data_IF_316664457540
#
_entry.id   IF_316664457540
#
_cell.length_a   1.000
_cell.length_b   1.000
_cell.length_c   1.000
_cell.angle_alpha   90.00
_cell.angle_beta   90.00
_cell.angle_gamma   90.00
#
_symmetry.space_group_name_H-M   'P 1'
#
loop_
_entity.id
_entity.type
_entity.pdbx_description
1 polymer ?
#
# COMPACT_ATOMS: atom_id res chain seq x y z
N UNK A 1 -3.13 -8.22 -6.15
CA UNK A 1 -4.20 -8.30 -5.57
C UNK A 1 -5.33 -9.12 -6.03
N UNK A 2 -5.77 -9.91 -5.17
CA UNK A 2 -6.97 -10.89 -5.81
C UNK A 2 -7.88 -10.58 -6.88
N UNK A 3 -8.23 -11.60 -7.79
CA UNK A 3 -9.30 -11.37 -8.58
C UNK A 3 -10.76 -11.65 -7.43
N UNK A 4 -11.70 -10.90 -8.22
CA UNK A 4 -13.14 -10.85 -7.53
C UNK A 4 -13.52 -12.29 -7.37
N UNK A 5 -13.68 -12.85 -8.36
CA UNK A 5 -13.90 -14.77 -8.57
C UNK A 5 -12.76 -15.39 -8.08
N UNK A 6 -11.55 -15.09 -7.56
CA UNK A 6 -11.03 -16.08 -6.98
C UNK A 6 -11.07 -16.32 -5.56
N UNK A 7 -11.41 -17.26 -4.71
CA UNK A 7 -12.19 -16.94 -3.66
C UNK A 7 -10.73 -17.17 -2.55
N UNK A 8 -11.01 -16.57 -1.18
CA UNK A 8 -9.92 -16.17 -0.40
C UNK A 8 -9.51 -17.76 0.20
N UNK A 9 -10.14 -18.83 0.05
CA UNK A 9 -9.96 -19.77 0.72
C UNK A 9 -9.07 -20.75 -0.27
N UNK A 10 -9.03 -20.04 -0.88
CA UNK A 10 -7.99 -20.75 -2.19
C UNK A 10 -6.20 -19.44 -2.11
N UNK A 11 -6.59 -18.49 -2.07
CA UNK A 11 -5.50 -17.39 -2.37
C UNK A 11 -4.78 -17.54 -0.80
N UNK A 12 -5.72 -17.64 0.33
CA UNK A 12 -4.71 -17.74 1.67
C UNK A 12 -3.74 -18.86 1.68
N UNK A 13 -4.46 -19.83 1.78
CA UNK A 13 -3.20 -21.37 1.32
C UNK A 13 -2.27 -21.22 0.50
N UNK A 14 -2.68 -20.49 -0.66
CA UNK A 14 -1.69 -20.33 -1.82
C UNK A 14 -0.62 -19.17 -1.82
N UNK A 15 -0.72 -18.10 -0.56
CA UNK A 15 0.16 -17.60 -0.01
C UNK A 15 1.18 -18.21 0.70
N UNK A 16 0.47 -18.59 1.59
CA UNK A 16 1.03 -19.71 2.42
C UNK A 16 1.98 -20.45 1.90
N UNK A 17 2.07 -21.28 0.97
CA UNK A 17 2.72 -22.75 0.41
C UNK A 17 3.73 -21.98 -0.27
N UNK A 18 3.76 -20.48 -0.67
CA UNK A 18 4.44 -20.16 -1.47
C UNK A 18 5.82 -19.52 -0.90
N UNK A 19 5.50 -19.89 0.39
CA UNK A 19 6.79 -19.58 1.21
C UNK A 19 6.58 -17.86 1.81
N UNK A 20 5.83 -17.24 1.56
CA UNK A 20 5.23 -16.26 2.02
C UNK A 20 4.68 -16.29 4.00
N UNK A 21 5.61 -14.86 4.47
CA UNK A 21 5.39 -15.28 5.99
C UNK A 21 4.09 -13.96 6.29
N UNK A 22 3.36 -13.16 5.38
CA UNK A 22 2.94 -12.45 5.05
C UNK A 22 1.68 -12.40 4.25
N UNK A 23 0.93 -11.05 4.55
CA UNK A 23 -0.47 -10.90 3.21
C UNK A 23 -0.82 -9.66 3.45
N UNK A 24 -0.49 -8.67 2.24
CA UNK A 24 -1.39 -7.25 2.34
C UNK A 24 -2.68 -7.60 2.09
N UNK A 25 -3.80 -7.30 2.74
CA UNK A 25 -5.08 -7.63 2.95
C UNK A 25 -5.96 -5.78 1.83
N UNK A 26 -7.24 -5.90 1.62
CA UNK A 26 -7.83 -4.69 1.52
C UNK A 26 -9.30 -4.70 2.47
N UNK A 27 -10.08 -3.73 1.96
CA UNK A 27 -10.83 -3.88 2.58
C UNK A 27 -12.15 -4.98 2.27
N UNK A 28 -11.85 -4.98 0.68
CA UNK A 28 -12.46 -6.12 0.40
C UNK A 28 -12.82 -7.21 1.15
N UNK A 29 -11.76 -7.54 1.79
CA UNK A 29 -11.20 -8.83 2.78
C UNK A 29 -11.96 -8.89 3.91
N UNK A 30 -12.39 -7.67 4.50
CA UNK A 30 -13.43 -7.35 6.23
C UNK A 30 -14.38 -7.49 5.35
N UNK A 31 -15.37 -7.15 3.71
CA UNK A 31 -16.63 -7.32 3.45
C UNK A 31 -16.99 -8.90 3.10
N UNK A 32 -15.86 -9.84 2.98
CA UNK A 32 -15.89 -10.87 2.54
C UNK A 32 -16.05 -11.66 3.86
N UNK A 33 -14.98 -11.52 4.85
CA UNK A 33 -14.83 -12.61 5.54
C UNK A 33 -14.98 -11.76 7.38
N UNK A 34 -15.83 -12.04 7.95
CA UNK A 34 -15.57 -11.61 9.56
C UNK A 34 -14.41 -11.39 10.07
N UNK A 35 -13.83 -10.34 10.91
CA UNK A 35 -12.66 -9.81 10.90
C UNK A 35 -12.03 -11.21 12.08
N UNK A 36 -12.86 -11.51 12.98
CA UNK A 36 -12.82 -12.73 13.74
C UNK A 36 -12.19 -14.14 13.32
N UNK A 37 -12.98 -14.53 12.20
CA UNK A 37 -12.52 -15.58 11.46
C UNK A 37 -11.36 -15.77 10.48
N UNK A 38 -11.51 -14.11 9.81
CA UNK A 38 -10.06 -13.75 8.87
C UNK A 38 -8.51 -14.13 9.55
N UNK A 39 -9.14 -13.55 11.31
CA UNK A 39 -7.29 -13.44 11.87
C UNK A 39 -7.75 -14.72 12.44
N UNK A 40 -8.27 -15.80 12.79
CA UNK A 40 -8.21 -17.56 12.82
C UNK A 40 -7.70 -17.74 11.65
N UNK A 41 -7.45 -17.43 10.58
CA UNK A 41 -7.36 -18.75 8.89
C UNK A 41 -6.34 -18.22 9.15
N UNK A 42 -5.84 -16.93 8.95
CA UNK A 42 -4.44 -16.07 8.99
C UNK A 42 -3.56 -17.17 10.04
N UNK A 43 -4.12 -16.84 10.95
CA UNK A 43 -2.86 -17.56 12.10
C UNK A 43 -3.06 -18.99 11.84
N UNK A 44 -3.60 -19.70 11.42
CA UNK A 44 -3.90 -21.33 10.92
C UNK A 44 -2.79 -21.84 9.73
N UNK A 45 -2.79 -20.73 9.46
CA UNK A 45 -1.52 -20.69 7.85
C UNK A 45 -0.76 -20.07 8.29
N UNK A 46 0.01 -19.14 9.75
CA UNK A 46 0.62 -18.69 9.78
C UNK A 46 1.14 -17.90 9.23
N UNK A 47 -0.04 -16.81 8.39
CA UNK A 47 -0.27 -15.29 8.55
C UNK A 47 0.06 -14.03 9.16
N UNK A 48 0.97 -13.60 9.16
CA UNK A 48 0.78 -12.04 9.49
C UNK A 48 0.19 -11.15 8.07
N UNK A 49 -0.29 -9.91 8.89
CA UNK A 49 -1.27 -9.27 8.03
C UNK A 49 0.34 -7.94 7.99
N UNK A 50 0.81 -8.59 7.04
CA UNK A 50 1.42 -6.64 5.90
C UNK A 50 1.46 -5.50 6.64
N UNK A 51 0.10 -5.39 5.46
CA UNK A 51 -0.64 -4.02 5.65
C UNK A 51 -2.51 -4.34 5.47
N UNK A 52 -3.24 -3.13 5.50
CA UNK A 52 -4.73 -3.38 5.34
C UNK A 52 -4.54 -2.10 4.47
N UNK A 53 -4.96 -2.42 3.38
CA UNK A 53 -5.23 -1.14 2.47
C UNK A 53 -6.89 -0.64 1.94
N UNK A 54 -6.82 0.38 2.28
CA UNK A 54 -6.71 1.54 2.47
C UNK A 54 -7.60 2.64 3.16
N UNK A 55 -6.74 3.66 3.86
CA UNK A 55 -8.12 4.25 4.75
C UNK A 55 -7.17 6.05 4.26
N UNK A 56 -7.99 6.63 4.43
CA UNK A 56 -7.79 8.23 4.27
C UNK A 56 -9.10 8.91 2.73
N UNK A 57 -8.62 9.28 1.59
CA UNK A 57 -9.32 9.67 1.04
C UNK A 57 -10.34 11.13 1.60
N UNK A 58 -8.90 12.07 2.33
CA UNK A 58 -9.40 13.22 2.79
C UNK A 58 -10.85 14.85 2.02
N UNK A 59 -10.32 13.70 0.71
CA UNK A 59 -11.03 15.22 0.02
C UNK A 59 -12.19 15.53 -0.71
N UNK A 60 -12.89 14.29 -0.52
CA UNK A 60 -14.47 14.67 -0.11
C UNK A 60 -15.27 15.45 0.80
N UNK A 61 -15.99 16.56 -0.40
CA UNK A 61 -16.82 17.60 0.25
C UNK A 61 -17.76 17.33 0.52
N UNK A 62 -18.44 16.45 -0.64
CA UNK A 62 -20.05 16.14 0.20
C UNK A 62 -19.99 15.19 1.42
N UNK A 63 -20.79 15.94 2.05
CA UNK A 63 -21.36 15.86 3.78
C UNK A 63 -21.27 13.86 3.97
N UNK A 64 -22.12 13.42 2.78
CA UNK A 64 -22.26 12.33 3.25
C UNK A 64 -21.62 11.33 2.92
N UNK A 65 -20.51 11.62 1.71
CA UNK A 65 -19.45 10.78 1.29
C UNK A 65 -18.14 11.46 2.01
N UNK A 66 -18.43 11.94 2.58
CA UNK A 66 -17.61 12.65 3.65
C UNK A 66 -17.45 11.59 5.42
N UNK A 67 -18.81 11.98 5.46
CA UNK A 67 -18.90 11.16 6.21
C UNK A 67 -19.20 9.24 6.60
N UNK A 68 -19.28 9.03 5.41
CA UNK A 68 -19.19 7.40 4.83
C UNK A 68 -17.59 7.02 5.03
N UNK A 69 -16.50 8.09 4.47
CA UNK A 69 -15.68 7.55 4.28
C UNK A 69 -14.62 7.77 6.17
N UNK A 70 -15.31 8.75 6.72
CA UNK A 70 -14.47 8.93 8.09
C UNK A 70 -14.69 7.22 9.03
N UNK A 71 -16.45 7.02 8.64
CA UNK A 71 -16.73 6.11 9.33
C UNK A 71 -16.02 4.56 8.40
N UNK A 72 -15.27 4.43 8.19
CA UNK A 72 -14.82 3.43 6.83
C UNK A 72 -13.39 3.74 7.66
N UNK A 73 -12.63 4.86 7.75
CA UNK A 73 -11.50 4.92 8.25
C UNK A 73 -11.67 4.18 9.48
N UNK A 74 -12.54 4.92 10.72
CA UNK A 74 -12.44 3.86 11.45
C UNK A 74 -13.07 2.51 12.30
N UNK A 75 -13.71 2.04 11.02
CA UNK A 75 -13.77 0.39 10.84
C UNK A 75 -12.32 -0.41 10.56
N UNK A 76 -11.51 0.39 9.43
CA UNK A 76 -10.26 -0.20 9.44
C UNK A 76 -9.38 0.09 10.16
N UNK A 77 -9.38 0.95 10.54
CA UNK A 77 -8.62 0.88 12.38
C UNK A 77 -8.60 -0.02 13.00
N UNK A 78 -10.10 0.06 13.55
CA UNK A 78 -10.62 -1.11 14.04
C UNK A 78 -9.94 -2.69 13.95
N UNK A 79 -10.09 -2.97 12.73
CA UNK A 79 -9.79 -3.94 12.41
C UNK A 79 -8.20 -4.15 11.86
N UNK A 80 -7.83 -3.21 11.51
CA UNK A 80 -6.15 -3.26 11.69
C UNK A 80 -5.51 -3.82 13.30
N UNK A 81 -6.23 -3.26 14.29
CA UNK A 81 -6.03 -3.23 15.60
C UNK A 81 -6.14 -4.50 15.94
N UNK A 82 -7.31 -5.25 15.65
CA UNK A 82 -8.03 -6.55 16.01
C UNK A 82 -7.17 -7.92 14.99
N UNK A 83 -6.52 -7.24 13.62
CA UNK A 83 -5.74 -8.30 12.70
C UNK A 83 -4.59 -8.10 13.02
N UNK A 84 -3.79 -7.22 13.79
CA UNK A 84 -2.40 -7.10 14.45
C UNK A 84 -1.69 -6.73 12.81
N UNK A 85 -2.49 -5.77 12.16
CA UNK A 85 -1.89 -5.37 10.87
C UNK A 85 -1.05 -4.40 11.13
N UNK A 86 0.71 -4.82 10.98
CA UNK A 86 1.58 -3.95 10.66
C UNK A 86 1.74 -2.78 10.44
N UNK A 87 0.84 -2.27 9.52
CA UNK A 87 0.53 -1.12 8.78
C UNK A 87 -0.55 -0.95 8.31
N UNK A 88 -1.38 0.22 8.46
CA UNK A 88 -2.93 0.53 7.79
C UNK A 88 -2.14 1.54 6.90
N UNK A 89 -2.06 1.22 5.70
CA UNK A 89 -1.86 2.27 4.47
C UNK A 89 -2.70 3.63 4.23
N UNK A 90 -2.59 4.81 3.91
CA UNK A 90 -3.19 5.47 3.82
C UNK A 90 -3.00 6.07 2.20
N UNK A 91 -3.95 6.36 1.67
CA UNK A 91 -3.98 6.96 0.31
C UNK A 91 -5.11 8.32 0.30
N UNK A 92 -4.37 9.71 0.27
CA UNK A 92 -4.87 10.73 0.41
C UNK A 92 -6.45 10.80 -0.56
N UNK A 93 -6.70 10.26 -1.47
CA UNK A 93 -7.84 11.30 -2.55
C UNK A 93 -7.24 12.19 -3.49
N UNK A 94 -8.03 12.03 -4.71
CA UNK A 94 -7.46 13.17 -5.39
C UNK A 94 -8.43 14.30 -5.81
N UNK A 95 -7.94 15.30 -6.78
CA UNK A 95 -8.71 16.77 -6.76
C UNK A 95 -9.74 16.60 -7.11
N UNK A 96 -10.31 15.33 -7.96
CA UNK A 96 -11.62 15.60 -8.41
C UNK A 96 -12.71 15.20 -7.48
N UNK A 97 -12.27 14.60 -6.25
CA UNK A 97 -13.22 14.56 -4.82
C UNK A 97 -13.66 16.08 -4.29
N UNK A 98 -13.28 17.33 -5.20
CA UNK A 98 -14.21 18.65 -4.78
C UNK A 98 -12.84 19.77 -4.30
N UNK A 99 -11.66 19.38 -3.97
CA UNK A 99 -11.15 20.61 -2.99
C UNK A 99 -10.82 21.26 -4.45
N UNK A 100 -10.88 22.81 -3.71
CA UNK A 100 -10.43 23.91 -4.69
C UNK A 100 -9.59 24.22 -5.52
N UNK A 101 -8.18 23.37 -4.39
CA UNK A 101 -6.76 23.71 -5.26
C UNK A 101 -6.08 22.88 -5.01
N UNK A 102 -5.14 22.62 -5.30
CA UNK A 102 -3.82 22.02 -4.80
C UNK A 102 -3.31 21.73 -3.61
N UNK A 103 -3.14 23.23 -3.52
CA UNK A 103 -2.50 23.85 -2.29
C UNK A 103 -3.86 23.51 -0.99
N UNK A 104 -5.30 24.04 -1.37
CA UNK A 104 -6.23 23.62 -0.08
C UNK A 104 -6.10 22.13 -0.11
N UNK A 105 -6.41 21.47 -1.10
CA UNK A 105 -6.41 19.79 -0.44
C UNK A 105 -4.92 19.30 0.20
N UNK A 106 -3.55 19.75 -0.44
CA UNK A 106 -2.57 19.86 0.69
C UNK A 106 -3.09 19.99 1.95
N UNK A 107 -3.19 21.15 2.12
CA UNK A 107 -3.47 21.13 4.10
C UNK A 107 -4.87 20.48 4.17
N UNK A 108 -5.71 20.09 3.69
CA UNK A 108 -6.86 18.98 4.04
C UNK A 108 -6.49 17.92 4.37
N UNK A 109 -5.57 17.48 3.57
CA UNK A 109 -4.70 15.90 3.96
C UNK A 109 -3.63 16.38 4.93
N UNK A 110 -3.02 17.24 4.96
CA UNK A 110 -1.96 17.43 6.76
C UNK A 110 -3.03 17.48 7.77
N UNK A 111 -4.06 18.33 7.61
CA UNK A 111 -5.09 18.10 9.28
C UNK A 111 -6.01 16.68 9.49
N UNK A 112 -5.88 16.19 7.81
CA UNK A 112 -6.97 14.65 8.00
C UNK A 112 -5.89 13.99 8.61
N UNK A 113 -4.83 13.75 8.01
CA UNK A 113 -3.78 12.80 8.46
C UNK A 113 -2.91 12.91 9.75
N UNK A 114 -3.23 13.75 10.44
CA UNK A 114 -2.71 14.06 12.39
C UNK A 114 -4.32 13.76 12.49
N UNK A 115 -5.47 14.12 12.57
CA UNK A 115 -6.66 13.32 13.06
C UNK A 115 -6.67 11.81 13.38
N UNK A 116 -6.67 11.56 11.82
CA UNK A 116 -6.32 9.87 11.66
C UNK A 116 -5.27 8.83 12.37
N UNK A 117 -4.08 9.90 12.52
CA UNK A 117 -2.74 9.69 13.16
C UNK A 117 -3.17 9.29 14.84
N UNK A 118 -3.80 10.09 15.56
CA UNK A 118 -4.51 10.06 16.55
C UNK A 118 -5.58 9.34 17.33
N UNK A 119 -6.34 8.84 16.00
CA UNK A 119 -7.33 7.53 16.45
C UNK A 119 -6.47 6.70 16.06
N UNK A 120 -5.61 6.25 14.90
CA UNK A 120 -4.62 5.62 14.85
C UNK A 120 -3.56 4.41 16.39
N UNK A 121 -3.00 5.70 16.72
CA UNK A 121 -2.25 5.30 18.14
C UNK A 121 -3.00 5.15 18.94
N UNK A 122 -4.48 5.39 19.20
CA UNK A 122 -5.42 5.34 20.58
C UNK A 122 -5.47 3.79 20.15
N UNK A 123 -5.70 2.91 19.47
CA UNK A 123 -6.09 1.14 18.73
C UNK A 123 -4.83 1.20 18.50
N UNK A 124 -3.16 1.67 18.73
CA UNK A 124 -2.05 1.01 18.45
C UNK A 124 -1.78 0.28 16.74
N UNK A 125 -2.59 1.25 16.13
CA UNK A 125 -1.94 0.93 14.55
C UNK A 125 -0.88 1.98 14.34
N UNK A 126 -0.17 1.37 13.58
CA UNK A 126 0.69 2.49 12.67
C UNK A 126 0.08 3.07 11.17
N UNK A 127 0.46 3.86 10.70
CA UNK A 127 -0.26 4.73 9.41
C UNK A 127 1.14 4.35 8.86
N UNK A 128 0.78 4.13 6.97
CA UNK A 128 2.02 4.25 6.32
C UNK A 128 1.42 4.85 5.17
N UNK A 129 1.92 6.63 5.32
CA UNK A 129 1.45 7.57 4.08
C UNK A 129 1.96 6.78 3.01
N UNK A 130 1.22 6.52 1.59
CA UNK A 130 1.60 6.43 0.06
C UNK A 130 1.08 7.29 -0.50
N UNK A 131 2.42 8.05 -0.96
CA UNK A 131 2.94 8.74 -2.09
C UNK A 131 2.28 8.14 -3.38
N UNK A 132 1.51 8.98 -4.13
CA UNK A 132 0.83 8.09 -5.74
C UNK A 132 1.55 9.32 -6.77
N UNK A 133 1.99 8.20 -7.71
CA UNK A 133 2.48 8.64 -8.62
C UNK A 133 1.71 9.83 -9.38
N UNK A 134 2.62 11.07 -10.12
CA UNK A 134 1.33 11.71 -10.49
C UNK A 134 0.29 12.10 -11.62
N UNK A 135 0.29 11.10 -12.06
CA UNK A 135 -0.67 10.80 -13.15
C UNK A 135 -2.34 10.28 -12.46
N UNK A 136 -1.80 10.02 -11.16
CA UNK A 136 -3.00 9.69 -9.82
C UNK A 136 -3.42 10.79 -9.52
N UNK A 137 -2.78 12.36 -9.74
CA UNK A 137 -3.14 13.86 -8.49
C UNK A 137 -4.73 13.87 -8.67
N UNK A 138 -5.39 13.61 -9.92
CA UNK A 138 -6.66 13.66 -10.16
C UNK A 138 -7.84 12.99 -8.98
N UNK A 139 -7.56 12.08 -9.13
CA UNK A 139 -8.52 10.34 -8.86
C UNK A 139 -7.86 9.68 -7.85
N UNK A 140 -6.58 9.35 -6.98
CA UNK A 140 -5.93 8.74 -6.34
C UNK A 140 -5.59 9.77 -5.04
N UNK A 141 -4.59 10.58 -5.27
CA UNK A 141 -4.01 11.17 -4.30
C UNK A 141 -2.97 12.79 -4.95
N UNK A 142 -2.98 13.26 -4.27
CA UNK A 142 -2.55 14.82 -3.85
C UNK A 142 -0.78 15.05 -3.77
N UNK A 143 -0.49 13.74 -2.63
CA UNK A 143 1.06 13.65 -2.04
C UNK A 143 1.16 12.90 -3.11
N UNK A 144 2.77 13.89 -3.87
CA UNK A 144 2.64 13.10 -5.37
C UNK A 144 4.55 13.04 -5.55
N UNK A 145 5.12 13.29 -4.53
CA UNK A 145 6.69 12.94 -4.04
C UNK A 145 7.19 12.22 -2.72
N UNK A 146 8.16 11.62 -2.91
CA UNK A 146 8.43 10.68 -1.64
C UNK A 146 9.11 12.22 -0.50
N UNK A 147 9.75 12.99 -0.90
CA UNK A 147 10.24 14.47 0.19
C UNK A 147 9.01 14.90 0.47
N UNK A 148 7.82 14.72 0.07
CA UNK A 148 6.18 15.55 0.61
C UNK A 148 5.38 14.61 1.71
N UNK A 149 5.39 12.99 1.11
CA UNK A 149 5.25 12.25 2.02
C UNK A 149 5.81 12.49 3.35
N UNK A 150 7.42 12.43 3.41
CA UNK A 150 7.90 11.86 4.25
C UNK A 150 8.27 13.54 5.18
N UNK A 151 7.80 14.82 4.42
CA UNK A 151 7.30 16.10 5.58
C UNK A 151 6.33 15.61 6.42
N UNK A 152 5.17 14.96 5.97
CA UNK A 152 4.22 14.90 6.32
C UNK A 152 4.16 13.98 7.70
N UNK A 153 4.99 12.90 7.58
CA UNK A 153 4.94 12.38 8.63
C UNK A 153 5.68 12.19 9.36
N UNK A 154 6.97 13.13 8.97
CA UNK A 154 7.81 13.11 10.47
C UNK A 154 7.41 13.56 11.55
N UNK A 155 6.80 14.57 11.93
CA UNK A 155 6.31 15.06 13.30
C UNK A 155 5.28 14.07 13.90
N UNK A 156 4.64 12.82 13.06
CA UNK A 156 3.87 12.35 13.42
C UNK A 156 4.11 10.92 14.22
N UNK A 157 4.46 10.56 15.48
CA UNK A 157 5.14 9.33 15.84
C UNK A 157 4.65 7.85 15.22
N UNK A 158 3.34 8.03 15.20
CA UNK A 158 2.92 6.58 14.87
C UNK A 158 2.50 6.33 12.69
N UNK A 159 3.31 6.97 12.13
CA UNK A 159 2.89 7.28 10.85
C UNK A 159 4.65 7.29 10.43
N UNK A 160 4.63 6.54 9.17
CA UNK A 160 5.76 5.96 8.41
C UNK A 160 5.44 6.29 6.64
N UNK A 161 6.34 5.94 5.66
CA UNK A 161 5.97 5.63 4.50
C UNK A 161 5.58 4.29 4.22
N UNK A 162 4.44 4.16 3.16
CA UNK A 162 4.17 2.92 2.38
C UNK A 162 4.76 3.49 0.63
N UNK A 163 6.22 2.53 1.10
CA UNK A 163 6.82 3.05 -0.44
C UNK A 163 6.03 2.01 -1.30
N UNK A 164 4.85 2.64 -2.26
CA UNK A 164 5.00 1.64 -3.61
C UNK A 164 5.79 1.81 -5.07
N UNK A 165 6.51 1.14 -5.07
CA UNK A 165 7.59 1.18 -6.04
C UNK A 165 6.61 1.66 -7.67
N UNK A 166 5.58 1.09 -7.74
CA UNK A 166 5.06 1.49 -8.75
C UNK A 166 4.78 2.79 -8.67
N UNK A 167 4.30 3.55 -7.74
CA UNK A 167 4.27 5.01 -7.46
C UNK A 167 5.29 6.00 -7.64
N UNK A 168 6.15 5.27 -7.36
CA UNK A 168 7.98 6.15 -6.78
C UNK A 168 8.99 6.03 -7.93
N UNK A 169 8.80 4.79 -8.60
CA UNK A 169 10.11 4.89 -9.39
C UNK A 169 10.67 5.90 -10.30
N UNK A 170 10.20 6.79 -10.42
CA UNK A 170 10.01 8.05 -11.53
C UNK A 170 10.42 8.84 -10.30
N UNK A 171 10.77 8.99 -9.07
CA UNK A 171 10.76 9.89 -7.86
C UNK A 171 12.31 10.38 -8.00
N UNK A 172 13.35 11.33 -8.23
CA UNK A 172 14.65 11.20 -8.28
C UNK A 172 14.95 11.73 -6.65
N UNK A 173 14.34 11.30 -5.55
CA UNK A 173 14.38 11.40 -4.02
C UNK A 173 14.58 10.02 -4.02
N UNK A 174 14.01 9.16 -4.54
CA UNK A 174 13.82 7.80 -3.77
C UNK A 174 15.16 7.19 -3.53
N UNK A 175 16.40 7.44 -4.35
CA UNK A 175 17.48 6.69 -3.73
C UNK A 175 18.01 7.55 -2.55
N UNK A 176 17.58 8.52 -2.78
CA UNK A 176 18.50 9.36 -1.12
C UNK A 176 17.18 8.82 0.12
N UNK A 177 15.74 8.77 -0.46
CA UNK A 177 15.28 8.17 0.68
C UNK A 177 15.85 7.00 1.60
N UNK A 178 16.09 5.80 0.29
CA UNK A 178 16.29 4.42 0.45
C UNK A 178 17.64 4.63 1.66
N UNK A 179 18.89 5.55 1.36
CA UNK A 179 19.86 5.68 1.95
C UNK A 179 19.72 6.35 3.15
N UNK A 180 18.98 7.60 3.05
CA UNK A 180 19.02 7.98 4.59
C UNK A 180 17.92 8.27 5.11
N UNK A 181 16.74 7.37 4.88
CA UNK A 181 15.48 7.48 5.77
C UNK A 181 14.62 6.57 5.43
N UNK A 182 15.57 5.15 5.67
CA UNK A 182 15.04 3.51 5.30
C UNK A 182 14.10 3.51 6.67
N UNK A 183 14.39 4.22 7.57
CA UNK A 183 13.92 3.53 9.28
C UNK A 183 12.58 4.72 9.03
N UNK A 184 12.32 5.05 8.05
CA UNK A 184 10.90 6.08 7.67
C UNK A 184 9.89 5.19 6.79
N UNK A 185 10.55 4.33 6.42
CA UNK A 185 9.62 3.20 5.01
C UNK A 185 9.32 2.06 6.41
N UNK A 186 7.71 1.90 6.03
CA UNK A 186 7.03 0.57 7.03
C UNK A 186 6.66 -0.13 6.49
N UNK A 187 6.23 -0.16 4.94
CA UNK A 187 6.07 -1.04 4.16
C UNK A 187 6.39 -1.00 2.89
N UNK A 188 7.06 -1.69 2.29
CA UNK A 188 7.58 -1.82 0.73
C UNK A 188 6.93 -2.55 -0.30
N UNK A 189 5.98 -1.78 -0.79
CA UNK A 189 4.83 -2.84 -2.07
C UNK A 189 6.06 -2.63 -3.49
N UNK A 190 6.14 -3.80 -4.05
CA UNK A 190 7.14 -3.85 -5.64
C UNK A 190 6.07 -4.45 -6.72
N UNK A 191 6.17 -4.28 -7.56
CA UNK A 191 6.19 -4.51 -9.11
C UNK A 191 7.05 -3.99 -9.87
N UNK A 192 7.28 -4.64 -11.04
CA UNK A 192 7.45 -3.59 -12.31
C UNK A 192 6.76 -3.01 -12.93
N UNK A 193 6.77 -1.30 -13.42
CA UNK A 193 6.25 -0.84 -14.46
C UNK A 193 6.36 -1.18 -15.89
N UNK A 194 5.42 -1.38 -16.32
CA UNK A 194 5.38 -1.11 -17.67
C UNK A 194 4.32 -0.15 -18.93
N UNK A 195 5.15 0.77 -19.69
CA UNK A 195 4.40 2.03 -20.38
C UNK A 195 3.41 1.02 -21.92
N UNK A 196 2.53 0.37 -21.85
CA UNK A 196 1.76 -0.75 -22.94
C UNK A 196 1.51 -0.07 -24.43
N UNK A 197 0.73 0.69 -25.00
CA UNK A 197 0.68 1.50 -26.10
C UNK A 197 0.16 3.09 -25.75
N UNK A 198 0.09 3.36 -24.67
CA UNK A 198 0.64 4.96 -24.85
C UNK A 198 1.45 5.32 -23.10
N UNK A 199 2.47 6.53 -23.89
CA UNK A 199 3.69 6.07 -22.39
C UNK A 199 2.30 6.63 -21.15
N UNK A 200 1.33 7.50 -21.23
CA UNK A 200 0.75 7.90 -20.38
C UNK A 200 -0.32 6.67 -19.60
N UNK A 201 -0.26 5.51 -20.08
CA UNK A 201 -1.04 4.29 -19.74
C UNK A 201 0.42 3.55 -19.08
N UNK A 202 0.64 3.41 -17.83
CA UNK A 202 1.58 2.81 -16.81
C UNK A 202 0.93 2.00 -16.15
N UNK A 203 0.95 0.43 -16.35
CA UNK A 203 0.87 -0.43 -15.78
C UNK A 203 1.74 -1.26 -14.92
N UNK A 204 1.16 -1.96 -14.21
CA UNK A 204 2.12 -3.43 -13.32
C UNK A 204 1.95 -3.89 -13.96
N UNK A 205 3.73 -5.09 -13.98
CA UNK A 205 3.94 -6.18 -14.29
C UNK A 205 4.84 -6.77 -12.87
N UNK A 206 5.18 -8.11 -13.73
CA UNK A 206 6.15 -8.76 -13.00
C UNK A 206 7.72 -7.85 -12.69
N UNK A 207 7.90 -8.41 -11.34
CA UNK A 207 9.07 -7.67 -11.15
C UNK A 207 11.14 -7.62 -11.96
N UNK A 208 10.50 -8.93 -12.91
CA UNK A 208 11.55 -9.22 -13.76
C UNK A 208 11.19 -8.26 -15.28
N UNK A 209 10.02 -8.01 -15.08
CA UNK A 209 9.68 -7.27 -16.72
C UNK A 209 9.50 -5.62 -16.61
N UNK A 210 9.80 -4.58 -16.99
CA UNK A 210 9.88 -3.46 -17.11
C UNK A 210 10.61 -2.18 -17.50
N UNK A 211 10.73 -0.82 -16.55
CA UNK A 211 10.98 0.19 -16.30
C UNK A 211 12.22 0.44 -15.22
N UNK A 212 11.95 -0.74 -13.96
CA UNK A 212 12.37 -0.26 -12.52
C UNK A 212 13.40 -1.78 -12.77
N UNK A 213 14.61 -1.71 -12.62
CA UNK A 213 15.56 -2.65 -11.45
C UNK A 213 14.96 -3.17 -10.16
N UNK A 214 14.04 -3.45 -9.94
CA UNK A 214 13.44 -3.80 -8.99
C UNK A 214 14.38 -4.88 -7.67
N UNK A 215 15.14 -5.83 -8.05
CA UNK A 215 15.86 -6.48 -7.34
C UNK A 215 17.25 -5.41 -7.30
N UNK A 216 17.60 -4.61 -7.97
CA UNK A 216 18.83 -3.12 -7.58
C UNK A 216 17.57 -2.78 -5.90
N UNK A 217 16.73 -2.26 -6.00
CA UNK A 217 16.01 -1.04 -5.26
C UNK A 217 15.72 -2.60 -3.99
N UNK A 218 15.08 -3.03 -3.93
CA UNK A 218 15.49 -4.11 -3.13
C UNK A 218 16.33 -4.40 -2.32
N UNK A 219 17.08 -5.14 -3.12
CA UNK A 219 18.57 -5.27 -2.23
C UNK A 219 19.37 -4.04 -1.48
N UNK A 220 19.12 -2.53 -2.32
CA UNK A 220 19.59 -1.48 -1.59
C UNK A 220 18.98 -0.75 -0.36
N UNK A 221 17.54 -1.09 -0.24
CA UNK A 221 16.38 -1.35 0.80
C UNK A 221 17.37 -1.94 1.71
N UNK A 222 17.35 -3.60 1.61
CA UNK A 222 18.17 -4.72 2.43
C UNK A 222 19.11 -4.00 3.05
N UNK A 223 19.93 -3.66 2.46
CA UNK A 223 21.80 -3.20 2.40
C UNK A 223 21.97 -1.89 3.41
N UNK A 224 20.82 -1.30 3.74
CA UNK A 224 20.66 0.25 4.35
C UNK A 224 19.65 -0.45 5.76
N UNK A 225 19.48 -1.51 5.74
CA UNK A 225 18.68 -2.33 7.50
C UNK A 225 17.66 -2.36 7.13
N UNK A 226 16.77 -1.59 6.23
CA UNK A 226 14.87 -2.21 6.20
C UNK A 226 14.78 -3.48 6.89
N UNK A 227 14.07 -3.83 7.44
CA UNK A 227 13.60 -4.91 8.07
C UNK A 227 12.10 -5.18 8.27
N UNK A 228 11.70 -4.13 7.60
CA UNK A 228 10.43 -4.71 6.93
C UNK A 228 9.80 -5.48 6.17
N UNK A 229 8.04 -4.98 5.95
CA UNK A 229 8.10 -6.20 4.45
C UNK A 229 8.19 -5.99 3.37
N UNK A 230 8.71 -6.81 2.45
CA UNK A 230 8.38 -6.55 1.11
C UNK A 230 7.01 -7.23 0.62
N UNK A 231 5.94 -6.42 0.28
CA UNK A 231 4.48 -6.53 -0.66
C UNK A 231 4.74 -6.63 -1.95
N UNK A 232 5.03 -8.28 -2.78
CA UNK A 232 4.28 -8.14 -4.30
C UNK A 232 2.76 -7.56 -4.48
N UNK A 233 3.23 -6.45 -5.26
CA UNK A 233 1.46 -5.95 -5.42
C UNK A 233 1.01 -5.76 -6.99
N UNK A 234 0.51 -6.89 -7.26
CA UNK A 234 -0.21 -6.96 -8.72
C UNK A 234 -1.74 -6.52 -8.93
N UNK A 235 -2.36 -6.19 -9.58
CA UNK A 235 -4.04 -6.38 -9.48
C UNK A 235 -4.12 -6.61 -10.47
N UNK A 236 -5.44 -7.40 -10.07
CA UNK A 236 -6.30 -8.41 -10.91
C UNK A 236 -6.54 -8.42 -12.55
N UNK A 237 -6.33 -6.75 -12.67
CA UNK A 237 -6.96 -6.25 -14.37
C UNK A 237 -5.44 -6.53 -15.18
N UNK A 238 -4.30 -6.20 -14.18
CA UNK A 238 -2.99 -6.67 -14.77
C UNK A 238 -2.52 -7.83 -15.11
N UNK A 239 -3.18 -8.98 -14.66
CA UNK A 239 -2.99 -10.40 -14.92
C UNK A 239 -2.82 -10.38 -16.45
N UNK A 240 -3.53 -10.10 -17.21
CA UNK A 240 -3.92 -10.30 -18.36
C UNK A 240 -3.83 -11.44 -18.77
N UNK A 241 -4.76 -12.06 -18.18
CA UNK A 241 -4.79 -13.65 -19.09
C UNK A 241 -3.80 -14.76 -18.16
N UNK A 242 -3.36 -14.27 -17.52
CA UNK A 242 -1.98 -15.27 -16.51
C UNK A 242 -3.22 -15.34 -15.12
N UNK A 243 -2.54 -16.23 -14.91
CA UNK A 243 -3.63 -16.84 -13.54
C UNK A 243 -3.14 -16.63 -11.87
N UNK A 244 -3.46 -16.52 -10.97
CA UNK A 244 -2.96 -16.29 -10.05
C UNK A 244 -2.25 -17.27 -9.42
N UNK A 245 -1.87 -18.50 -9.41
CA UNK A 245 -0.39 -19.23 -9.27
C UNK A 245 0.40 -19.13 -9.73
N UNK A 246 0.69 -19.03 -10.85
CA UNK A 246 1.75 -18.59 -11.42
C UNK A 246 2.45 -16.96 -11.36
N UNK A 247 1.57 -15.99 -10.99
CA UNK A 247 1.97 -15.54 -10.79
C UNK A 247 2.49 -15.20 -9.28
N UNK A 248 2.14 -15.92 -8.59
CA UNK A 248 2.00 -16.03 -6.97
C UNK A 248 3.80 -16.40 -6.86
N UNK A 249 3.74 -17.59 -7.82
CA UNK A 249 5.21 -18.54 -7.76
C UNK A 249 6.21 -17.67 -8.32
N UNK A 250 6.02 -16.98 -9.31
CA UNK A 250 6.96 -15.98 -10.41
C UNK A 250 7.79 -15.03 -8.95
N UNK A 251 6.95 -14.40 -8.41
CA UNK A 251 7.26 -13.47 -7.27
C UNK A 251 7.91 -14.17 -5.95
N UNK A 252 7.53 -15.70 -5.89
CA UNK A 252 7.96 -15.93 -4.88
C UNK A 252 9.51 -16.60 -5.26
N UNK A 253 9.78 -16.93 -6.40
CA UNK A 253 10.94 -16.96 -7.35
C UNK A 253 11.80 -15.58 -7.42
N UNK A 254 11.37 -14.96 -7.46
CA UNK A 254 12.02 -13.55 -7.69
C UNK A 254 12.40 -12.87 -6.20
N UNK A 255 12.04 -12.99 -5.57
CA UNK A 255 12.20 -12.71 -4.05
C UNK A 255 13.51 -13.79 -3.88
N UNK A 256 13.05 -15.26 -3.48
CA UNK A 256 13.76 -15.62 -3.07
C UNK A 256 15.27 -15.85 -3.22
N UNK A 257 15.66 -15.57 -4.99
CA UNK A 257 16.73 -15.28 -5.66
C UNK A 257 18.07 -13.72 -5.56
N UNK A 258 16.84 -12.87 -4.52
CA UNK A 258 17.49 -12.19 -4.24
C UNK A 258 18.58 -12.22 -2.47
N UNK A 259 18.43 -13.04 -2.09
CA UNK A 259 18.63 -13.88 -0.65
C UNK A 259 19.62 -14.78 -1.21
#
# INVERSE_FOLDING_TARGET
MRPADYPFSKFLPLVAHSGASAVGLTIRALDEIPVPQLKARLADLGLAVSSLNSAGYFLYQDAERSARQASTNLRLIDAAAELGAQTLVVITGGLSHGAASLRDARKTIADGLHRLAERAASAGVHLGLEPIHPAGVLNKGCVNSLRHALSLVSDIHNASLALDLYHSWWDPDLPDLIRNHGNKIRVVQFCNVVALRDPADLQRESPEVGLLDVGAELNALSAQGYSGTFEYELFAEHLRGRDVESMVAQAAKFYAALA
#
